data_IF_112706699691
#
_entry.id   IF_112706699691
#
_cell.length_a   1.000
_cell.length_b   1.000
_cell.length_c   1.000
_cell.angle_alpha   90.00
_cell.angle_beta   90.00
_cell.angle_gamma   90.00
#
_symmetry.space_group_name_H-M   'P 1'
#
loop_
_entity.id
_entity.type
_entity.pdbx_description
1 polymer ?
#
# COMPACT_ATOMS: atom_id res chain seq x y z
N UNK A 1 -33.60 -19.48 1.62
CA UNK A 1 -32.90 -18.51 0.46
C UNK A 1 -32.33 -19.27 -1.24
N UNK A 2 -32.03 -20.32 -1.58
CA UNK A 2 -32.14 -21.06 -2.56
C UNK A 2 -33.40 -20.96 -3.57
N UNK A 3 -34.48 -21.90 -2.86
CA UNK A 3 -35.71 -21.49 -3.17
C UNK A 3 -35.76 -20.52 -4.37
N UNK A 4 -35.59 -19.19 -3.86
CA UNK A 4 -35.73 -17.66 -4.20
C UNK A 4 -34.92 -17.81 -5.72
N UNK A 5 -33.81 -17.99 -6.01
CA UNK A 5 -32.98 -17.97 -6.98
C UNK A 5 -33.53 -18.95 -7.82
N UNK A 6 -33.98 -20.26 -7.56
CA UNK A 6 -34.93 -21.33 -8.25
C UNK A 6 -35.86 -21.23 -8.82
N UNK A 7 -36.71 -20.30 -7.74
CA UNK A 7 -38.21 -19.95 -9.14
C UNK A 7 -37.57 -18.82 -9.95
N UNK A 8 -36.31 -18.07 -9.79
CA UNK A 8 -35.94 -17.01 -10.64
C UNK A 8 -34.79 -17.26 -11.40
N UNK A 9 -34.51 -17.75 -11.72
CA UNK A 9 -33.00 -18.11 -12.84
C UNK A 9 -32.40 -16.71 -13.63
N UNK A 10 -33.76 -16.01 -14.06
CA UNK A 10 -32.75 -14.95 -14.83
C UNK A 10 -32.32 -13.87 -13.83
N UNK A 11 -33.04 -13.81 -12.22
CA UNK A 11 -32.43 -12.90 -12.06
C UNK A 11 -31.00 -13.49 -10.97
N UNK A 12 -31.30 -14.97 -10.88
CA UNK A 12 -29.45 -15.34 -10.28
C UNK A 12 -28.44 -14.82 -11.83
N UNK A 13 -28.43 -15.23 -12.84
CA UNK A 13 -28.01 -15.28 -13.87
C UNK A 13 -27.44 -13.74 -13.80
N UNK A 14 -28.02 -12.66 -13.51
CA UNK A 14 -27.96 -11.69 -13.99
C UNK A 14 -27.26 -11.29 -12.80
N UNK A 15 -26.94 -11.69 -11.45
CA UNK A 15 -26.29 -11.56 -10.23
C UNK A 15 -24.58 -11.63 -10.23
N UNK A 16 -24.75 -13.06 -10.97
CA UNK A 16 -23.68 -13.82 -11.22
C UNK A 16 -22.88 -12.99 -12.53
N UNK A 17 -23.26 -12.55 -13.13
CA UNK A 17 -22.66 -11.39 -14.35
C UNK A 17 -22.19 -10.50 -13.83
N UNK A 18 -23.25 -9.52 -13.18
CA UNK A 18 -22.27 -8.32 -12.31
C UNK A 18 -20.92 -8.76 -11.50
N UNK A 19 -20.90 -9.97 -10.72
CA UNK A 19 -20.09 -10.18 -9.68
C UNK A 19 -18.67 -10.80 -10.52
N UNK A 20 -19.19 -11.39 -12.01
CA UNK A 20 -18.15 -11.50 -12.72
C UNK A 20 -17.36 -10.09 -13.50
N UNK A 21 -18.06 -9.41 -13.74
CA UNK A 21 -17.87 -8.10 -14.13
C UNK A 21 -17.13 -7.22 -13.30
N UNK A 22 -17.42 -7.20 -12.29
CA UNK A 22 -17.37 -6.06 -10.88
C UNK A 22 -15.62 -6.89 -10.64
N UNK A 23 -15.29 -8.79 -10.65
CA UNK A 23 -14.54 -9.28 -10.32
C UNK A 23 -13.02 -8.83 -11.32
N UNK A 24 -13.68 -9.24 -12.29
CA UNK A 24 -13.01 -8.96 -13.79
C UNK A 24 -12.33 -7.29 -13.47
N UNK A 25 -12.97 -6.01 -13.26
CA UNK A 25 -12.46 -5.03 -13.08
C UNK A 25 -11.88 -5.01 -12.15
N UNK A 26 -11.83 -5.26 -10.64
CA UNK A 26 -11.21 -5.61 -9.98
C UNK A 26 -9.71 -6.06 -10.24
N UNK A 27 -9.46 -7.32 -11.04
CA UNK A 27 -8.45 -7.59 -11.84
C UNK A 27 -7.42 -7.02 -12.20
N UNK A 28 -8.13 -6.53 -13.19
CA UNK A 28 -7.10 -5.27 -13.46
C UNK A 28 -6.46 -3.95 -13.14
N UNK A 29 -7.80 -3.39 -11.88
CA UNK A 29 -6.96 -2.20 -10.98
C UNK A 29 -6.23 -2.47 -10.02
N UNK A 30 -6.49 -4.11 -9.58
CA UNK A 30 -5.59 -4.37 -8.61
C UNK A 30 -3.87 -4.21 -8.39
N UNK A 31 -3.09 -3.11 -7.63
CA UNK A 31 -1.90 -3.46 -7.68
C UNK A 31 -1.27 -5.21 -7.71
N UNK A 32 -0.21 -5.40 -8.83
CA UNK A 32 0.82 -5.99 -8.34
C UNK A 32 2.13 -5.85 -7.79
N UNK A 33 2.10 -6.47 -6.69
CA UNK A 33 3.74 -6.07 -6.23
C UNK A 33 3.69 -7.84 -5.75
N UNK A 34 5.55 -8.06 -5.72
CA UNK A 34 5.92 -9.57 -5.23
C UNK A 34 6.06 -9.42 -3.88
N UNK A 35 5.78 -8.57 -2.83
CA UNK A 35 5.71 -8.56 -1.64
C UNK A 35 4.81 -7.47 -0.91
N UNK A 36 4.04 -7.74 -0.45
CA UNK A 36 3.26 -6.54 0.71
C UNK A 36 4.42 -5.44 1.16
N UNK A 37 4.66 -4.49 1.62
CA UNK A 37 5.26 -3.29 2.54
C UNK A 37 4.69 -4.13 3.74
N UNK A 38 5.67 -5.13 3.55
CA UNK A 38 5.96 -5.42 5.23
C UNK A 38 7.18 -4.68 6.30
N UNK A 39 8.00 -3.96 5.37
CA UNK A 39 8.95 -3.31 6.07
C UNK A 39 8.28 -2.19 6.94
N UNK A 40 9.09 -2.00 8.36
CA UNK A 40 8.67 -0.44 8.91
C UNK A 40 9.17 0.59 8.00
N UNK A 41 8.54 1.94 7.19
CA UNK A 41 9.21 2.69 6.51
C UNK A 41 9.68 3.59 7.38
N UNK A 42 10.81 3.60 7.00
CA UNK A 42 12.04 4.40 7.31
C UNK A 42 12.17 5.51 6.52
N UNK A 43 12.36 6.51 7.56
CA UNK A 43 12.80 7.76 7.02
C UNK A 43 14.53 8.61 6.87
N UNK A 44 14.95 8.59 6.08
CA UNK A 44 16.34 8.94 6.49
C UNK A 44 16.31 10.71 5.99
N UNK A 45 16.87 10.63 6.39
CA UNK A 45 17.73 12.12 6.31
C UNK A 45 19.13 12.26 6.35
N UNK A 46 19.35 12.89 5.29
CA UNK A 46 20.93 13.13 4.65
C UNK A 46 21.16 14.68 4.58
N UNK A 47 22.45 14.81 5.88
CA UNK A 47 23.19 15.91 5.71
C UNK A 47 24.51 16.05 5.25
N UNK A 48 25.15 16.79 4.76
CA UNK A 48 26.80 17.07 4.29
C UNK A 48 26.99 18.53 4.88
N UNK A 49 28.41 18.31 6.05
CA UNK A 49 29.11 19.45 6.34
C UNK A 49 30.50 19.43 5.31
N UNK A 50 31.03 20.06 4.34
CA UNK A 50 32.09 19.43 3.77
C UNK A 50 33.34 20.40 4.65
N UNK A 51 34.13 19.51 5.32
CA UNK A 51 35.37 20.19 5.96
C UNK A 51 35.26 20.17 7.19
N UNK A 52 33.82 19.41 7.97
CA UNK A 52 33.87 19.16 9.37
C UNK A 52 34.59 17.30 9.88
N UNK A 53 35.27 17.76 11.04
CA UNK A 53 35.29 16.29 11.26
C UNK A 53 33.76 15.42 11.40
N UNK A 54 34.15 14.66 12.00
CA UNK A 54 32.93 13.56 12.12
C UNK A 54 32.14 13.86 13.50
N UNK A 55 33.24 14.19 14.37
CA UNK A 55 32.67 15.09 15.59
C UNK A 55 31.87 16.65 15.73
N UNK A 56 32.14 16.70 15.16
CA UNK A 56 31.42 18.31 14.53
C UNK A 56 30.11 18.14 13.66
N UNK A 57 29.86 16.95 13.14
CA UNK A 57 29.12 16.89 11.99
C UNK A 57 27.70 16.25 13.49
N UNK A 58 28.28 15.05 13.79
CA UNK A 58 27.40 14.93 15.01
C UNK A 58 26.72 15.58 16.00
N UNK A 59 27.63 16.37 16.46
CA UNK A 59 27.03 17.05 17.70
C UNK A 59 26.46 18.79 17.02
N UNK A 60 26.54 19.07 15.69
CA UNK A 60 25.85 20.22 15.68
C UNK A 60 24.97 19.85 14.21
N UNK A 61 24.69 18.31 13.77
CA UNK A 61 23.95 18.22 12.51
C UNK A 61 22.65 17.14 13.34
N UNK A 62 23.50 16.20 13.49
CA UNK A 62 22.71 15.21 13.85
C UNK A 62 22.11 15.18 14.96
N UNK A 63 22.63 15.60 15.92
CA UNK A 63 21.51 15.63 17.58
C UNK A 63 20.75 16.65 17.43
N UNK A 64 21.59 17.47 17.04
CA UNK A 64 19.82 18.84 16.62
C UNK A 64 18.39 18.05 15.55
N UNK A 65 19.15 17.39 14.64
CA UNK A 65 17.60 16.79 13.98
C UNK A 65 17.53 15.60 15.00
N UNK A 66 17.98 14.98 15.46
CA UNK A 66 17.17 13.55 16.58
C UNK A 66 16.36 14.31 17.51
N UNK A 67 16.79 16.05 18.47
CA UNK A 67 15.84 16.19 19.45
C UNK A 67 14.64 17.11 19.18
N UNK A 68 14.21 17.36 17.98
CA UNK A 68 13.37 17.93 16.73
C UNK A 68 11.76 16.76 17.07
#
# INVERSE_FOLDING_TARGET
MANYFIDRPVFAWVLAIIMMLAGGLAIMNLPVAQYPQIAPPTITVSATYPGADAQTVEDSVTQVIEQI
#
